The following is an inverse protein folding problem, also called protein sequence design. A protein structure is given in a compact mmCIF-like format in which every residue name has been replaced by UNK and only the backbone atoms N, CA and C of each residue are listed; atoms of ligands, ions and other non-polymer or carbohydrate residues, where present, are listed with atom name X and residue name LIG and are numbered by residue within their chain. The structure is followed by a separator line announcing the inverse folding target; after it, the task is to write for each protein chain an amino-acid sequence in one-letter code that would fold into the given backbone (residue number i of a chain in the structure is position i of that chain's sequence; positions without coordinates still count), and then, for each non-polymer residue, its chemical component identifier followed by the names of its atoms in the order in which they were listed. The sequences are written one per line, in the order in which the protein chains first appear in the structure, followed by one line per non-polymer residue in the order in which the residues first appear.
data_IF_132423415484
#
_entry.id   IF_132423415484
#
_cell.length_a   1.000
_cell.length_b   1.000
_cell.length_c   1.000
_cell.angle_alpha   90.00
_cell.angle_beta   90.00
_cell.angle_gamma   90.00
#
_symmetry.space_group_name_H-M   'P 1'
#
loop_
_entity.id
_entity.type
_entity.pdbx_description
1 polymer ?
#
# COMPACT_ATOMS: atom_id res chain seq x y z
N UNK A 1 -54.97 51.55 18.93
CA UNK A 1 -54.45 50.79 20.28
C UNK A 1 -54.62 49.13 20.13
N UNK A 2 -54.51 48.60 20.34
CA UNK A 2 -53.97 46.91 20.27
C UNK A 2 -54.15 46.36 21.66
N UNK A 3 -55.05 45.32 22.36
CA UNK A 3 -54.47 44.77 23.74
C UNK A 3 -53.77 43.45 23.60
N UNK A 4 -53.16 43.61 24.04
CA UNK A 4 -52.59 42.16 24.32
C UNK A 4 -53.01 40.97 25.30
N UNK A 5 -53.12 39.43 24.28
CA UNK A 5 -53.51 38.51 24.63
C UNK A 5 -52.47 37.49 25.94
N UNK A 6 -53.07 36.69 26.92
CA UNK A 6 -52.11 36.06 27.73
C UNK A 6 -51.82 35.25 27.07
N UNK A 7 -50.78 34.47 27.64
CA UNK A 7 -49.69 33.01 27.69
C UNK A 7 -50.67 32.07 28.41
N UNK A 8 -50.33 30.41 27.86
CA UNK A 8 -50.95 29.32 27.85
C UNK A 8 -50.15 28.28 29.13
N UNK A 9 -51.34 27.80 29.79
CA UNK A 9 -50.44 26.94 31.25
C UNK A 9 -49.85 25.76 30.64
N UNK A 10 -48.99 25.52 31.66
CA UNK A 10 -47.91 24.09 31.91
C UNK A 10 -48.48 22.80 31.90
N UNK A 11 -48.09 21.61 31.34
CA UNK A 11 -48.22 20.23 31.16
C UNK A 11 -48.40 19.29 32.11
N UNK A 12 -48.97 17.97 32.26
CA UNK A 12 -49.41 17.51 33.31
C UNK A 12 -47.23 16.24 33.69
N UNK A 13 -47.31 15.54 35.34
CA UNK A 13 -46.36 15.20 35.14
C UNK A 13 -46.91 13.44 35.52
N UNK A 14 -46.49 12.30 35.08
CA UNK A 14 -45.98 11.61 35.49
C UNK A 14 -47.41 10.23 36.01
N UNK A 15 -46.51 8.91 35.36
CA UNK A 15 -46.69 7.34 36.36
C UNK A 15 -45.80 6.72 35.88
N UNK A 16 -45.04 6.17 36.69
CA UNK A 16 -44.21 5.10 37.08
C UNK A 16 -44.92 3.48 37.47
N UNK A 17 -44.47 3.27 36.65
CA UNK A 17 -44.88 1.54 36.92
C UNK A 17 -44.01 0.51 37.85
N UNK A 18 -44.53 -0.02 38.86
CA UNK A 18 -43.52 -0.75 39.60
C UNK A 18 -42.98 -2.33 38.99
N UNK A 19 -42.09 -3.15 38.67
CA UNK A 19 -41.55 -4.42 38.65
C UNK A 19 -41.57 -5.21 39.80
N UNK A 20 -42.17 -6.56 39.40
CA UNK A 20 -42.04 -7.42 40.70
C UNK A 20 -41.08 -8.73 40.43
N UNK A 21 -40.26 -8.78 41.34
CA UNK A 21 -38.92 -9.88 40.87
C UNK A 21 -39.18 -10.93 41.00
N UNK A 22 -39.29 -11.76 39.83
CA UNK A 22 -39.26 -13.35 40.04
C UNK A 22 -37.82 -14.33 40.26
N UNK A 23 -37.97 -14.90 41.00
CA UNK A 23 -37.31 -15.64 41.33
C UNK A 23 -35.48 -16.23 40.40
N UNK A 24 -34.84 -14.87 40.44
CA UNK A 24 -33.54 -15.19 39.41
C UNK A 24 -32.47 -16.25 39.79
N UNK A 25 -32.27 -17.03 41.05
CA UNK A 25 -31.27 -17.65 41.28
C UNK A 25 -31.19 -18.81 40.46
N UNK A 26 -31.98 -19.76 40.64
CA UNK A 26 -31.88 -20.95 39.24
C UNK A 26 -31.04 -20.47 37.93
N UNK A 27 -31.61 -19.43 37.26
CA UNK A 27 -31.33 -18.69 35.90
C UNK A 27 -30.06 -18.64 35.73
N UNK A 28 -29.64 -17.48 37.06
CA UNK A 28 -27.65 -17.21 37.32
C UNK A 28 -27.43 -18.61 37.37
N UNK A 29 -27.31 -19.55 38.10
CA UNK A 29 -27.00 -20.77 38.26
C UNK A 29 -26.47 -21.60 36.81
N UNK A 30 -27.84 -21.60 36.22
CA UNK A 30 -27.57 -22.26 34.27
C UNK A 30 -26.33 -21.38 33.65
N UNK A 31 -26.48 -19.69 33.91
CA UNK A 31 -25.56 -19.00 32.83
C UNK A 31 -23.87 -19.21 33.84
N UNK A 32 -24.26 -19.42 34.54
CA UNK A 32 -22.87 -19.52 35.28
C UNK A 32 -22.23 -21.01 35.04
N UNK A 33 -22.87 -22.12 34.85
CA UNK A 33 -22.58 -23.32 34.23
C UNK A 33 -22.31 -23.51 32.66
N UNK A 34 -22.95 -22.65 31.87
CA UNK A 34 -22.87 -22.65 30.62
C UNK A 34 -21.52 -21.65 30.12
N UNK A 35 -21.44 -20.67 30.95
CA UNK A 35 -20.30 -19.30 30.51
C UNK A 35 -19.00 -20.76 30.93
N UNK A 36 -18.95 -21.14 32.09
CA UNK A 36 -17.39 -22.10 32.37
C UNK A 36 -17.49 -23.13 31.30
N UNK A 37 -18.55 -24.03 31.00
CA UNK A 37 -18.38 -25.18 30.07
C UNK A 37 -17.45 -24.25 28.62
N UNK A 38 -18.37 -23.19 28.21
CA UNK A 38 -17.72 -22.48 26.88
C UNK A 38 -16.37 -22.18 27.08
N UNK A 39 -16.22 -21.27 28.43
CA UNK A 39 -14.85 -21.03 28.30
C UNK A 39 -13.70 -22.17 28.51
N UNK A 40 -14.29 -23.15 29.20
CA UNK A 40 -13.39 -24.77 29.44
C UNK A 40 -13.07 -25.15 27.92
N UNK A 41 -14.43 -25.51 26.98
CA UNK A 41 -13.62 -25.44 25.58
C UNK A 41 -12.72 -24.59 24.75
N UNK A 42 -12.99 -22.98 25.05
CA UNK A 42 -12.26 -22.17 24.51
C UNK A 42 -10.69 -22.30 25.09
N UNK A 43 -10.47 -22.79 26.30
CA UNK A 43 -8.62 -23.35 26.73
C UNK A 43 -8.57 -24.40 26.22
N UNK A 44 -9.47 -25.14 25.79
CA UNK A 44 -8.72 -26.81 25.31
C UNK A 44 -8.49 -26.49 23.96
N UNK A 45 -9.54 -25.96 23.05
CA UNK A 45 -8.67 -25.40 21.57
C UNK A 45 -7.10 -24.90 21.57
N UNK A 46 -7.56 -23.82 22.78
CA UNK A 46 -5.89 -22.84 22.89
C UNK A 46 -4.79 -23.77 23.13
N UNK A 47 -5.13 -24.87 24.09
CA UNK A 47 -3.83 -25.73 23.94
C UNK A 47 -3.66 -27.67 23.36
N UNK A 48 -5.17 -26.94 22.06
CA UNK A 48 -4.21 -27.97 21.70
C UNK A 48 -3.57 -27.57 20.11
N UNK A 49 -3.56 -26.10 19.76
CA UNK A 49 -2.19 -25.37 19.31
C UNK A 49 -1.84 -25.57 19.45
N UNK A 50 -0.68 -27.01 19.79
CA UNK A 50 0.83 -27.13 20.31
C UNK A 50 1.52 -26.75 19.01
N UNK A 51 1.77 -25.54 18.09
CA UNK A 51 2.66 -25.02 17.35
C UNK A 51 3.87 -26.40 17.13
N UNK A 52 3.73 -27.30 16.12
CA UNK A 52 5.01 -27.73 15.80
C UNK A 52 6.12 -26.84 15.10
N UNK A 53 7.07 -26.56 16.32
CA UNK A 53 8.14 -25.56 15.75
C UNK A 53 8.86 -26.57 15.01
N UNK A 54 8.70 -26.77 13.74
CA UNK A 54 9.68 -27.13 13.04
C UNK A 54 10.56 -26.01 12.79
N UNK A 55 12.06 -26.65 13.38
CA UNK A 55 13.49 -25.86 13.66
C UNK A 55 13.93 -25.87 12.20
N UNK A 56 13.74 -24.85 11.10
CA UNK A 56 14.86 -24.97 10.06
C UNK A 56 15.84 -23.65 10.32
N UNK A 57 16.86 -24.52 10.28
CA UNK A 57 18.17 -23.90 10.38
C UNK A 57 18.06 -22.27 9.28
N UNK A 58 18.50 -21.09 9.75
CA UNK A 58 18.40 -19.39 8.66
C UNK A 58 19.94 -19.97 8.11
N UNK A 59 19.85 -20.27 6.97
CA UNK A 59 20.30 -20.17 5.75
C UNK A 59 20.04 -19.48 4.94
N UNK A 60 19.85 -18.40 4.24
CA UNK A 60 19.04 -17.28 3.61
C UNK A 60 19.65 -18.41 1.58
N UNK A 61 19.18 -18.83 1.73
CA UNK A 61 19.16 -19.43 -0.06
C UNK A 61 17.74 -19.61 -0.56
N UNK A 62 17.62 -19.44 -1.60
CA UNK A 62 15.83 -19.58 -1.93
C UNK A 62 15.78 -21.33 -2.08
N UNK A 63 14.74 -21.59 -1.75
CA UNK A 63 13.95 -22.86 -2.15
C UNK A 63 14.44 -23.18 -3.21
N UNK A 64 14.94 -24.30 -3.56
CA UNK A 64 15.66 -25.31 -4.81
C UNK A 64 14.41 -25.55 -5.25
N UNK A 65 12.99 -26.27 -4.50
CA UNK A 65 11.68 -26.59 -4.95
C UNK A 65 10.85 -25.83 -5.42
N UNK A 66 10.91 -24.54 -5.09
CA UNK A 66 9.89 -23.41 -5.49
C UNK A 66 11.20 -22.75 -6.66
N UNK A 67 11.94 -22.49 -6.32
CA UNK A 67 12.55 -22.07 -7.68
C UNK A 67 13.67 -22.86 -8.06
N UNK A 68 13.63 -23.85 -8.96
CA UNK A 68 14.78 -24.95 -9.61
C UNK A 68 15.49 -23.91 -10.42
N UNK A 69 16.79 -23.62 -9.78
CA UNK A 69 17.46 -23.06 -10.44
C UNK A 69 18.12 -24.10 -11.69
N UNK A 70 17.79 -24.15 -12.75
CA UNK A 70 17.51 -25.54 -13.46
C UNK A 70 17.92 -24.23 -14.70
N UNK A 71 19.35 -24.58 -15.15
CA UNK A 71 19.70 -23.70 -16.43
C UNK A 71 19.65 -24.80 -17.01
N UNK A 72 18.15 -23.89 -18.22
CA UNK A 72 17.58 -24.84 -19.21
C UNK A 72 18.76 -25.22 -20.50
N UNK A 73 19.16 -26.54 -20.54
CA UNK A 73 19.66 -27.23 -21.87
C UNK A 73 19.11 -26.73 -22.62
N UNK A 74 18.89 -25.90 -23.61
CA UNK A 74 17.87 -25.50 -24.68
C UNK A 74 18.41 -26.16 -25.86
N UNK A 75 18.46 -27.52 -26.05
CA UNK A 75 18.24 -27.29 -27.78
C UNK A 75 17.70 -26.37 -29.24
N UNK A 76 18.36 -25.56 -29.26
CA UNK A 76 18.62 -24.56 -30.42
C UNK A 76 17.10 -24.55 -30.69
N UNK A 77 15.81 -24.54 -30.57
CA UNK A 77 14.47 -23.83 -31.33
C UNK A 77 15.02 -22.26 -30.97
N UNK A 78 14.14 -21.32 -32.37
CA UNK A 78 14.43 -19.99 -32.26
C UNK A 78 13.93 -19.18 -31.17
N UNK A 79 15.05 -18.68 -30.06
CA UNK A 79 14.96 -18.68 -28.75
C UNK A 79 13.83 -17.59 -28.39
N UNK A 80 12.75 -18.00 -28.00
CA UNK A 80 11.87 -17.37 -27.46
C UNK A 80 12.70 -16.26 -26.36
N UNK A 81 11.95 -14.65 -26.90
CA UNK A 81 13.26 -13.75 -25.91
C UNK A 81 13.27 -14.04 -24.39
N UNK A 82 14.02 -13.61 -23.94
CA UNK A 82 14.21 -14.10 -22.43
C UNK A 82 13.12 -12.79 -21.84
N UNK A 83 12.06 -13.33 -20.92
CA UNK A 83 11.27 -12.20 -20.07
C UNK A 83 11.98 -11.81 -19.59
N UNK A 84 11.77 -10.16 -19.68
CA UNK A 84 12.11 -9.27 -18.60
C UNK A 84 11.66 -9.28 -17.14
N UNK A 85 12.52 -8.89 -16.29
CA UNK A 85 12.66 -8.27 -14.91
C UNK A 85 12.01 -7.36 -14.46
N UNK A 86 11.33 -6.90 -13.85
CA UNK A 86 10.37 -5.41 -13.33
C UNK A 86 10.34 -5.55 -12.06
N UNK A 87 10.68 -4.35 -11.34
CA UNK A 87 10.68 -3.76 -10.24
C UNK A 87 10.06 -2.70 -10.28
N UNK A 88 8.74 -3.46 -8.98
CA UNK A 88 7.28 -2.89 -8.63
C UNK A 88 7.83 -2.08 -7.13
N UNK A 89 7.32 -0.65 -7.28
CA UNK A 89 7.30 0.14 -5.99
C UNK A 89 5.68 0.51 -6.26
N UNK A 90 5.19 -0.27 -4.61
CA UNK A 90 3.87 -0.19 -4.52
C UNK A 90 3.82 0.50 -3.41
N UNK A 91 3.11 1.86 -3.04
CA UNK A 91 2.96 2.83 -2.38
C UNK A 91 1.25 2.59 -1.82
N UNK A 92 0.89 2.90 -0.06
CA UNK A 92 -0.40 3.75 -0.18
C UNK A 92 0.23 4.49 1.05
N UNK A 93 -1.39 4.55 2.01
CA UNK A 93 -1.50 5.34 3.22
C UNK A 93 -1.78 4.70 4.40
N UNK A 94 -2.23 5.62 5.54
CA UNK A 94 -3.53 5.26 5.91
C UNK A 94 -4.62 5.10 5.44
N UNK A 95 -4.46 3.06 6.30
CA UNK A 95 -5.61 2.68 5.96
C UNK A 95 -5.62 1.40 4.32
N UNK A 96 -4.46 1.63 4.07
CA UNK A 96 -4.33 1.15 2.70
C UNK A 96 -3.65 -0.37 2.37
N UNK A 97 -2.91 -0.79 4.08
CA UNK A 97 -2.51 -2.08 4.23
C UNK A 97 -2.90 -3.14 3.07
N UNK A 98 -4.27 -3.86 3.31
CA UNK A 98 -4.86 -4.84 2.82
C UNK A 98 -4.89 -4.69 0.99
N UNK A 99 -5.25 -3.65 1.00
CA UNK A 99 -5.24 -2.82 -0.66
C UNK A 99 -3.83 -3.29 -1.07
N UNK A 100 -2.69 -2.81 -0.43
CA UNK A 100 -1.15 -3.04 -0.95
C UNK A 100 -0.97 -5.05 -0.95
N UNK A 101 -1.88 -5.18 -0.06
CA UNK A 101 -1.34 -6.64 0.20
C UNK A 101 -2.10 -7.53 -1.33
N UNK A 102 -3.18 -6.65 -1.28
CA UNK A 102 -4.44 -7.47 -2.45
C UNK A 102 -3.19 -7.32 -3.94
N UNK A 103 -2.75 -5.85 -4.32
CA UNK A 103 -2.12 -5.47 -5.28
C UNK A 103 -0.91 -6.48 -5.20
N UNK A 104 -0.43 -6.10 -4.27
CA UNK A 104 0.74 -7.76 -4.25
C UNK A 104 0.96 -8.67 -4.64
N UNK A 105 -0.40 -9.85 -4.60
CA UNK A 105 -0.87 -10.87 -4.67
C UNK A 105 -1.05 -10.71 -6.64
N UNK A 106 -1.96 -10.27 -6.68
CA UNK A 106 -2.26 -9.87 -7.96
C UNK A 106 -1.33 -9.54 -8.92
N UNK A 107 -0.50 -9.23 -8.79
CA UNK A 107 0.63 -8.34 -9.85
C UNK A 107 1.86 -9.54 -9.37
N UNK A 108 1.65 -10.10 -8.56
CA UNK A 108 3.17 -11.32 -8.11
C UNK A 108 3.37 -12.06 -9.24
N UNK A 109 5.09 -11.93 -9.27
CA UNK A 109 5.65 -13.49 -9.74
C UNK A 109 7.17 -13.04 -9.89
N UNK A 110 7.57 -14.58 -9.73
CA UNK A 110 9.02 -14.58 -8.86
C UNK A 110 9.89 -14.22 -9.82
N UNK A 111 9.90 -13.63 -10.89
CA UNK A 111 10.92 -13.38 -11.53
C UNK A 111 11.24 -11.49 -11.18
N UNK A 112 10.41 -11.13 -11.08
CA UNK A 112 9.79 -9.68 -10.25
C UNK A 112 10.40 -9.48 -9.40
N UNK A 113 10.41 -8.17 -9.00
CA UNK A 113 10.86 -7.46 -7.52
C UNK A 113 10.27 -6.95 -6.74
N UNK A 114 9.78 -6.60 -5.52
CA UNK A 114 8.60 -5.86 -5.34
C UNK A 114 9.26 -4.96 -3.86
N UNK A 115 9.02 -3.58 -3.76
CA UNK A 115 9.38 -2.63 -2.50
C UNK A 115 7.93 -2.13 -2.01
N UNK A 116 7.56 -2.69 -1.11
CA UNK A 116 6.09 -1.63 -0.43
C UNK A 116 6.73 -0.89 0.49
N UNK A 117 6.01 0.31 0.26
CA UNK A 117 5.95 1.96 1.04
C UNK A 117 4.49 1.93 1.42
N UNK A 118 4.91 1.85 3.02
CA UNK A 118 3.06 2.42 3.86
C UNK A 118 3.79 3.81 4.56
N UNK A 119 3.04 5.00 3.63
CA UNK A 119 3.72 6.35 4.15
C UNK A 119 3.69 6.43 5.57
N UNK A 120 4.55 7.49 6.10
CA UNK A 120 4.28 7.97 7.97
C UNK A 120 3.05 8.18 7.96
N UNK A 121 1.51 8.84 7.46
CA UNK A 121 0.39 9.09 7.73
C UNK A 121 -0.05 7.79 8.31
N UNK A 122 0.12 6.30 7.78
CA UNK A 122 -0.32 5.24 8.28
C UNK A 122 0.40 5.16 10.11
N UNK A 123 -0.04 4.44 10.97
CA UNK A 123 0.38 4.30 12.27
C UNK A 123 1.60 3.27 12.39
N UNK A 124 2.74 3.25 13.05
CA UNK A 124 4.08 1.94 12.85
C UNK A 124 3.04 0.66 12.64
N UNK A 125 2.13 0.74 13.25
CA UNK A 125 1.64 -0.88 13.84
C UNK A 125 1.07 -1.28 12.50
N UNK A 126 0.84 -0.69 11.41
CA UNK A 126 -0.07 -0.94 10.11
C UNK A 126 1.30 -1.52 9.49
N UNK A 127 2.49 -0.31 9.59
CA UNK A 127 3.83 -0.98 8.93
C UNK A 127 4.65 -2.54 9.29
N UNK A 128 4.28 -2.52 10.29
CA UNK A 128 4.83 -4.11 11.16
C UNK A 128 3.81 -5.04 11.30
N UNK A 129 2.97 -4.59 10.70
CA UNK A 129 1.57 -6.05 10.43
C UNK A 129 1.50 -5.90 9.05
N UNK A 130 1.87 -5.09 8.20
CA UNK A 130 2.43 -5.18 6.90
C UNK A 130 3.82 -6.17 6.79
N UNK A 131 5.25 -5.64 7.14
CA UNK A 131 6.23 -6.70 7.15
C UNK A 131 5.85 -8.03 7.48
N UNK A 132 4.96 -8.23 8.86
CA UNK A 132 4.84 -9.69 9.07
C UNK A 132 4.34 -10.23 8.05
N UNK A 133 3.36 -9.64 7.62
CA UNK A 133 2.00 -10.00 6.29
C UNK A 133 2.90 -10.68 5.59
N UNK A 134 3.98 -9.92 4.83
CA UNK A 134 4.77 -10.40 3.91
C UNK A 134 5.40 -11.91 3.84
N UNK A 135 6.24 -11.73 5.48
CA UNK A 135 7.15 -12.77 6.02
C UNK A 135 6.27 -13.70 5.92
N UNK A 136 4.71 -14.15 6.48
CA UNK A 136 4.11 -14.92 6.43
C UNK A 136 3.81 -15.87 5.43
N UNK A 137 4.24 -15.64 4.34
CA UNK A 137 3.82 -15.92 3.27
C UNK A 137 5.18 -16.93 2.90
N UNK A 138 5.07 -18.28 2.38
CA UNK A 138 5.93 -19.25 2.40
C UNK A 138 6.52 -18.67 0.79
N UNK A 139 6.11 -17.90 -0.09
CA UNK A 139 6.43 -18.05 -1.79
C UNK A 139 6.79 -16.85 -1.72
N UNK A 140 6.80 -15.86 -0.90
CA UNK A 140 7.93 -14.50 -0.73
C UNK A 140 8.70 -14.75 0.22
N UNK A 141 8.98 -15.39 1.13
CA UNK A 141 9.61 -15.82 1.98
C UNK A 141 10.85 -16.52 1.21
N UNK A 142 10.53 -17.51 0.60
CA UNK A 142 11.21 -18.52 -0.58
C UNK A 142 11.57 -17.47 -1.12
N UNK A 143 11.33 -17.14 -2.13
CA UNK A 143 11.93 -16.12 -3.41
C UNK A 143 12.65 -14.93 -2.91
N UNK A 144 12.67 -14.33 -1.64
CA UNK A 144 13.26 -13.20 -1.36
C UNK A 144 12.92 -12.01 -2.29
N UNK A 145 11.81 -11.44 -2.91
CA UNK A 145 11.36 -10.73 -3.86
C UNK A 145 10.35 -9.86 -3.18
N UNK A 146 10.05 -9.88 -2.37
CA UNK A 146 9.30 -8.65 -1.56
C UNK A 146 10.11 -8.24 -0.41
N UNK A 147 10.17 -6.85 -0.16
CA UNK A 147 10.81 -6.19 0.64
C UNK A 147 9.72 -5.25 0.89
N UNK A 148 10.16 -4.48 2.13
CA UNK A 148 9.16 -3.64 3.33
C UNK A 148 9.79 -2.17 3.68
N UNK A 149 9.82 -1.28 3.23
CA UNK A 149 10.38 0.03 3.41
C UNK A 149 9.96 0.09 4.99
N UNK A 150 11.81 0.20 6.09
CA UNK A 150 11.68 0.41 7.64
C UNK A 150 11.37 1.95 7.53
N UNK A 151 11.91 2.37 7.21
CA UNK A 151 11.96 3.87 7.33
C UNK A 151 11.65 4.58 6.32
N UNK A 152 9.91 4.66 6.85
CA UNK A 152 8.94 5.12 5.63
C UNK A 152 9.21 6.59 5.56
N UNK A 153 8.81 7.41 4.02
CA UNK A 153 8.69 8.91 4.17
C UNK A 153 7.32 9.38 4.19
N UNK A 154 6.92 10.71 4.31
CA UNK A 154 5.75 11.47 4.12
C UNK A 154 5.19 11.14 2.27
N UNK A 155 3.92 10.67 1.85
CA UNK A 155 3.98 10.97 0.48
C UNK A 155 2.36 11.82 0.35
N UNK A 156 2.40 12.93 0.49
CA UNK A 156 1.44 14.20 0.24
C UNK A 156 1.28 14.43 -1.23
N UNK A 157 0.07 14.02 -1.68
CA UNK A 157 -0.20 13.74 -2.88
C UNK A 157 -0.45 15.25 -3.64
N UNK A 158 -0.18 16.27 -2.83
CA UNK A 158 -0.46 17.71 -3.43
C UNK A 158 1.48 18.30 -3.41
N UNK A 159 1.81 17.49 -2.72
CA UNK A 159 3.48 17.93 -1.91
C UNK A 159 4.22 17.65 -3.31
N UNK A 160 5.60 18.01 -3.18
CA UNK A 160 6.83 17.26 -3.35
C UNK A 160 7.62 15.79 -2.79
N UNK A 161 6.78 16.01 -1.51
CA UNK A 161 7.14 14.59 -0.61
C UNK A 161 6.80 13.04 -1.35
N UNK A 162 5.86 13.06 -2.29
CA UNK A 162 5.34 11.86 -3.04
C UNK A 162 6.55 11.32 -4.45
N UNK A 163 6.65 12.66 -4.66
CA UNK A 163 8.14 12.48 -5.51
C UNK A 163 9.17 11.95 -5.37
N UNK A 164 9.79 12.65 -3.72
CA UNK A 164 10.73 12.42 -2.69
C UNK A 164 10.87 10.54 -2.33
N UNK A 165 9.33 10.00 -1.92
CA UNK A 165 9.57 8.99 -1.82
C UNK A 165 9.51 7.93 -2.59
N UNK A 166 8.70 8.60 -4.16
CA UNK A 166 9.69 7.91 -5.60
C UNK A 166 10.13 6.92 -5.56
N UNK A 167 11.42 8.06 -5.57
CA UNK A 167 12.95 8.54 -5.85
C UNK A 167 13.42 7.49 -4.27
N UNK A 168 13.43 8.17 -3.38
CA UNK A 168 13.56 6.68 -2.36
C UNK A 168 13.29 5.67 -2.64
N UNK A 169 12.34 5.00 -3.11
CA UNK A 169 12.11 3.60 -3.12
C UNK A 169 13.18 2.97 -4.09
N UNK A 170 12.98 4.02 -5.41
CA UNK A 170 13.67 3.95 -6.67
C UNK A 170 15.63 3.13 -6.39
N UNK A 171 15.55 4.42 -5.44
CA UNK A 171 17.22 4.44 -4.89
C UNK A 171 17.74 2.98 -4.20
N UNK A 172 16.49 2.79 -3.40
CA UNK A 172 16.44 1.00 -2.40
C UNK A 172 16.48 0.04 -3.85
N UNK A 173 15.93 0.21 -4.67
CA UNK A 173 15.57 -1.28 -5.61
C UNK A 173 16.65 -1.30 -6.48
N UNK A 174 17.53 0.00 -7.02
CA UNK A 174 18.54 -0.08 -7.37
C UNK A 174 20.07 -0.44 -6.38
N UNK A 175 19.28 -0.55 -5.23
CA UNK A 175 21.02 -1.08 -4.08
C UNK A 175 20.93 -2.29 -4.13
N UNK A 176 19.47 -3.05 -4.20
CA UNK A 176 19.05 -4.44 -4.45
C UNK A 176 19.97 -5.54 -5.17
N UNK A 177 20.01 -6.65 -4.46
CA UNK A 177 21.03 -7.85 -5.48
C UNK A 177 20.48 -7.71 -7.39
N UNK A 178 19.35 -7.82 -7.14
CA UNK A 178 18.76 -8.62 -8.07
C UNK A 178 18.17 -7.24 -9.55
N UNK A 179 18.62 -7.80 -11.05
CA UNK A 179 18.26 -7.05 -11.80
C UNK A 179 17.33 -7.35 -11.95
N UNK A 180 16.98 -6.16 -12.88
CA UNK A 180 15.67 -5.70 -13.45
C UNK A 180 15.34 -4.88 -14.38
N UNK A 181 14.82 -4.54 -15.33
CA UNK A 181 14.75 -4.61 -16.61
C UNK A 181 13.99 -2.62 -16.30
N UNK A 182 13.14 -3.14 -15.82
CA UNK A 182 11.96 -1.65 -15.93
C UNK A 182 11.60 -1.50 -14.36
N UNK A 183 11.38 -0.14 -14.24
CA UNK A 183 10.82 0.01 -12.78
C UNK A 183 9.38 0.36 -12.56
N UNK A 184 8.26 0.47 -12.19
CA UNK A 184 7.17 0.38 -11.77
C UNK A 184 6.07 0.84 -10.77
N UNK A 185 5.89 1.88 -10.93
CA UNK A 185 5.42 3.03 -9.41
C UNK A 185 3.95 2.85 -9.46
N UNK A 186 3.20 2.00 -8.47
CA UNK A 186 2.07 1.70 -8.30
C UNK A 186 1.26 2.54 -6.63
N UNK A 187 0.31 2.96 -6.92
CA UNK A 187 -0.46 3.55 -5.66
C UNK A 187 -1.33 2.05 -5.18
N UNK A 188 -1.70 2.05 -3.90
CA UNK A 188 -2.94 1.15 -3.70
C UNK A 188 -4.09 1.56 -4.35
N UNK A 189 -4.36 2.10 -4.45
CA UNK A 189 -5.69 2.08 -5.61
C UNK A 189 -5.47 1.34 -6.69
N UNK A 190 -4.27 1.28 -7.23
CA UNK A 190 -4.44 0.89 -8.66
C UNK A 190 -4.69 -0.45 -8.87
N UNK A 191 -5.02 -1.18 -9.43
CA UNK A 191 -4.94 -2.78 -9.95
C UNK A 191 -4.47 -3.22 -11.89
N UNK A 192 -3.94 -4.52 -11.78
CA UNK A 192 -3.15 -5.21 -13.34
C UNK A 192 -4.67 -5.18 -13.86
N UNK A 193 -5.08 -4.91 -15.47
CA UNK A 193 -5.92 -5.80 -16.42
C UNK A 193 -5.60 -6.87 -16.98
N UNK A 194 -4.04 -7.18 -16.65
CA UNK A 194 -3.36 -8.23 -17.56
C UNK A 194 -2.44 -9.22 -16.79
N UNK A 195 -2.65 -10.14 -16.79
CA UNK A 195 -1.86 -11.28 -16.22
C UNK A 195 -0.51 -10.87 -16.18
N UNK A 196 0.11 -11.01 -14.86
CA UNK A 196 1.65 -10.84 -14.78
C UNK A 196 2.70 -11.68 -15.79
N UNK A 197 1.87 -12.70 -16.68
CA UNK A 197 2.59 -13.78 -17.60
C UNK A 197 2.49 -12.97 -19.13
N UNK A 198 1.64 -12.80 -19.37
CA UNK A 198 1.00 -11.70 -20.13
C UNK A 198 1.64 -10.59 -20.55
N UNK A 199 1.49 -9.79 -19.60
CA UNK A 199 2.58 -8.56 -19.50
C UNK A 199 3.77 -8.52 -19.59
N UNK A 200 4.79 -9.77 -19.18
CA UNK A 200 6.30 -10.29 -19.30
C UNK A 200 5.96 -10.81 -20.38
N UNK A 201 5.48 -11.18 -21.41
CA UNK A 201 5.07 -12.26 -22.76
C UNK A 201 5.27 -10.82 -23.40
N UNK A 202 4.68 -10.02 -23.67
CA UNK A 202 4.31 -8.57 -24.08
C UNK A 202 5.51 -7.77 -24.39
N UNK A 203 6.36 -7.50 -22.95
CA UNK A 203 7.31 -6.82 -23.10
C UNK A 203 8.76 -7.35 -23.30
N UNK A 204 8.60 -8.73 -23.54
CA UNK A 204 9.69 -9.68 -23.92
C UNK A 204 10.24 -9.29 -25.21
N UNK A 205 9.14 -8.83 -26.08
CA UNK A 205 9.37 -8.33 -27.57
C UNK A 205 9.92 -6.64 -27.48
N UNK A 206 10.08 -6.28 -26.67
CA UNK A 206 9.96 -4.99 -26.75
C UNK A 206 11.60 -4.04 -26.16
N UNK A 207 12.05 -3.77 -26.70
CA UNK A 207 13.62 -2.90 -26.51
C UNK A 207 13.67 -2.69 -25.04
N UNK A 208 14.58 -3.00 -24.11
CA UNK A 208 14.61 -2.78 -23.14
C UNK A 208 14.87 -1.27 -22.53
N UNK A 209 15.24 -0.89 -23.45
CA UNK A 209 16.23 0.58 -23.79
C UNK A 209 14.89 1.96 -23.57
N UNK A 210 13.29 1.50 -23.73
CA UNK A 210 12.65 1.96 -23.74
C UNK A 210 11.68 2.28 -22.53
N UNK A 211 11.35 3.80 -22.26
CA UNK A 211 10.84 4.35 -21.42
C UNK A 211 9.28 4.57 -21.71
N UNK A 212 8.29 3.77 -20.75
CA UNK A 212 6.68 4.40 -21.11
C UNK A 212 6.12 5.30 -20.32
N UNK A 213 6.00 6.26 -20.51
CA UNK A 213 5.66 7.91 -19.97
C UNK A 213 4.34 8.49 -21.00
N UNK A 214 3.24 8.83 -20.29
CA UNK A 214 2.22 9.16 -20.95
C UNK A 214 2.93 11.01 -20.65
N UNK A 215 2.67 11.86 -21.88
CA UNK A 215 3.12 13.48 -21.44
C UNK A 215 2.45 14.41 -22.87
N UNK A 216 2.21 15.13 -22.14
CA UNK A 216 1.63 16.27 -23.23
C UNK A 216 2.51 17.72 -22.87
N UNK A 217 2.46 18.43 -24.29
CA UNK A 217 3.38 19.36 -24.05
C UNK A 217 2.18 20.72 -23.76
N UNK A 218 0.93 20.41 -23.77
CA UNK A 218 -0.24 21.24 -23.64
C UNK A 218 -0.39 21.60 -22.13
N UNK A 219 0.53 22.95 -21.47
CA UNK A 219 0.40 22.91 -19.94
C UNK A 219 -0.49 23.92 -19.77
N UNK A 220 -1.76 24.76 -20.71
CA UNK A 220 -2.65 25.54 -20.40
C UNK A 220 -2.78 25.98 -18.64
N UNK A 221 -3.80 26.10 -17.87
CA UNK A 221 -4.14 26.37 -16.51
C UNK A 221 -2.76 26.67 -15.78
N UNK A 222 -2.50 24.74 -16.02
CA UNK A 222 -1.39 24.59 -14.86
C UNK A 222 -0.40 25.09 -14.65
N UNK A 223 -0.16 25.95 -15.40
CA UNK A 223 1.23 26.90 -15.55
C UNK A 223 1.29 27.80 -14.20
N UNK A 224 -0.13 28.17 -13.96
CA UNK A 224 -0.19 29.47 -12.67
C UNK A 224 -0.56 29.14 -11.96
N UNK A 225 -1.20 27.99 -11.81
CA UNK A 225 -1.89 26.87 -10.73
C UNK A 225 -1.19 26.05 -9.88
N UNK A 226 -0.04 25.07 -10.98
CA UNK A 226 0.57 24.35 -10.53
C UNK A 226 2.62 24.57 -10.86
N UNK A 227 2.51 25.03 -11.54
CA UNK A 227 3.94 25.51 -12.01
C UNK A 227 5.07 26.34 -11.72
N UNK A 228 4.05 27.59 -11.62
CA UNK A 228 4.98 28.92 -10.83
C UNK A 228 4.29 29.11 -9.00
N UNK A 229 3.23 28.76 -8.69
CA UNK A 229 3.69 28.54 -7.02
C UNK A 229 4.53 27.92 -6.24
N UNK A 230 5.26 28.62 -5.83
CA UNK A 230 6.06 28.04 -4.66
C UNK A 230 5.11 27.39 -3.49
N UNK A 231 5.48 26.36 -2.79
CA UNK A 231 5.11 25.36 -2.15
C UNK A 231 6.25 24.99 -1.21
N UNK A 232 6.03 25.20 0.53
CA UNK A 232 6.37 24.34 1.05
C UNK A 232 5.93 23.27 1.54
N UNK A 233 6.52 22.07 1.14
CA UNK A 233 5.90 20.60 1.38
C UNK A 233 6.21 20.17 3.31
N UNK A 234 5.93 20.16 4.23
CA UNK A 234 5.81 19.50 5.43
C UNK A 234 6.08 18.30 5.56
N UNK A 235 6.16 17.32 5.04
CA UNK A 235 6.36 15.98 4.84
C UNK A 235 7.76 15.64 4.60
N UNK A 236 8.36 16.88 3.69
CA UNK A 236 10.15 16.95 2.87
C UNK A 236 10.59 17.64 4.66
N UNK A 237 10.24 18.94 4.92
CA UNK A 237 10.48 19.45 5.52
C UNK A 237 10.69 19.40 7.46
N UNK A 238 9.77 18.97 8.01
CA UNK A 238 9.31 19.22 9.35
C UNK A 238 9.23 17.66 9.48
N UNK A 239 8.59 16.50 8.52
CA UNK A 239 8.32 15.35 8.69
C UNK A 239 7.13 15.14 9.53
N UNK A 240 6.36 16.19 9.59
CA UNK A 240 4.80 16.32 10.34
C UNK A 240 3.74 16.21 9.46
N UNK A 241 2.67 16.22 9.92
CA UNK A 241 1.35 15.82 9.36
C UNK A 241 0.58 17.43 9.35
N UNK A 242 1.34 18.74 8.48
CA UNK A 242 0.70 19.85 8.55
C UNK A 242 -0.06 20.03 7.04
N UNK A 243 -0.13 20.90 7.39
CA UNK A 243 -1.46 21.92 6.17
C UNK A 243 -0.17 22.06 4.97
N UNK A 244 -0.11 22.82 3.87
CA UNK A 244 1.30 22.80 3.09
C UNK A 244 1.20 23.91 2.53
N UNK A 245 2.04 25.02 2.88
CA UNK A 245 1.99 26.17 3.28
C UNK A 245 2.72 26.56 1.26
N UNK A 246 2.16 27.64 1.39
CA UNK A 246 2.25 28.35 -0.24
C UNK A 246 2.64 29.88 0.00
N UNK A 247 3.86 29.97 -0.79
CA UNK A 247 4.38 31.67 -0.67
C UNK A 247 3.76 32.24 -1.73
N UNK A 248 3.59 33.35 -1.20
CA UNK A 248 2.53 34.58 -1.92
C UNK A 248 3.39 34.95 -3.54
N UNK A 249 5.06 35.11 -3.25
CA UNK A 249 5.68 35.59 -4.29
C UNK A 249 5.60 33.77 -5.42
N UNK A 250 5.25 33.95 -6.87
CA UNK A 250 5.58 33.05 -7.60
C UNK A 250 7.07 32.74 -8.53
N UNK A 251 7.16 32.05 -8.75
CA UNK A 251 8.57 31.31 -9.40
C UNK A 251 8.24 31.96 -10.88
N UNK A 252 9.45 32.13 -12.11
CA UNK A 252 9.50 32.46 -13.54
C UNK A 252 9.29 30.44 -13.98
N UNK A 253 9.05 30.22 -14.90
CA UNK A 253 9.73 29.01 -15.63
C UNK A 253 10.85 28.86 -16.13
N UNK A 254 10.86 27.95 -15.99
CA UNK A 254 12.83 27.54 -16.67
C UNK A 254 12.68 27.69 -18.19
N UNK A 255 13.75 28.53 -18.51
CA UNK A 255 14.01 28.24 -20.62
C UNK A 255 14.73 27.31 -20.84
N UNK A 256 15.82 26.31 -19.90
CA UNK A 256 16.66 25.80 -20.46
C UNK A 256 16.36 24.05 -20.65
N UNK A 257 14.84 23.94 -20.62
CA UNK A 257 14.11 22.58 -21.01
C UNK A 257 13.03 23.05 -21.18
N UNK A 258 11.73 22.08 -22.16
CA UNK A 258 10.79 22.28 -22.08
C UNK A 258 10.20 21.56 -21.18
N UNK A 259 8.81 21.64 -20.88
CA UNK A 259 8.28 21.02 -19.44
C UNK A 259 7.09 20.47 -20.52
N UNK A 260 6.73 19.09 -19.73
CA UNK A 260 5.66 17.90 -20.49
C UNK A 260 4.77 18.20 -19.16
N UNK A 261 3.36 17.50 -19.17
CA UNK A 261 2.26 17.42 -18.23
C UNK A 261 1.74 16.13 -18.88
N UNK A 262 1.12 15.68 -17.64
CA UNK A 262 0.15 14.39 -18.00
C UNK A 262 -1.14 14.94 -18.41
N UNK A 263 -1.92 13.74 -19.03
CA UNK A 263 -3.24 14.18 -19.92
C UNK A 263 -4.26 13.51 -19.01
N UNK A 264 -3.69 13.10 -17.70
CA UNK A 264 -5.08 12.80 -16.84
C UNK A 264 -4.37 13.42 -14.91
N UNK A 265 -5.97 14.07 -14.68
CA UNK A 265 -6.22 14.38 -13.71
C UNK A 265 -6.57 12.73 -12.37
N UNK A 266 -5.81 11.71 -12.58
CA UNK A 266 -5.99 10.85 -11.73
C UNK A 266 -4.69 10.29 -10.83
N UNK A 267 -5.33 10.04 -9.26
CA UNK A 267 -4.35 9.41 -8.81
C UNK A 267 -3.77 8.06 -8.94
N UNK A 268 -2.73 8.38 -9.53
CA UNK A 268 -2.37 6.61 -10.03
C UNK A 268 -1.38 7.17 -11.37
N UNK A 269 -0.58 7.58 -11.69
CA UNK A 269 0.61 7.35 -12.85
C UNK A 269 1.71 6.53 -12.69
N UNK A 270 1.14 5.48 -13.86
CA UNK A 270 2.00 4.08 -13.56
C UNK A 270 3.24 4.78 -14.91
N UNK A 271 4.47 4.87 -13.82
CA UNK A 271 5.62 5.64 -14.18
C UNK A 271 6.27 4.44 -14.68
N UNK A 272 6.61 3.88 -15.84
CA UNK A 272 7.32 2.63 -16.40
C UNK A 272 8.71 3.47 -16.86
N UNK A 273 9.51 3.31 -16.11
CA UNK A 273 11.37 3.75 -16.12
C UNK A 273 12.18 2.63 -16.65
N UNK A 274 12.96 2.93 -17.87
CA UNK A 274 14.22 1.99 -17.87
C UNK A 274 15.20 2.71 -17.07
N UNK A 275 15.65 1.99 -16.71
CA UNK A 275 17.21 2.59 -15.82
C UNK A 275 18.52 1.74 -16.02
N UNK A 276 19.79 2.26 -16.82
CA UNK A 276 20.27 2.00 -17.03
C UNK A 276 21.77 2.08 -15.72
#
# INVERSE_FOLDING_TARGET
MQIPQPSPPPPPLSSSSSFSTKDNTKTTLFIILTTSFFSLLFIFTLTSHSFKTSSLSAHGRPDPYLFPNRQATFTKIPSDPTPPSIAYLISGSKGDLDRILRLLYATYHPKNQYLLHLDLSAPQTDRDQLALSVQSVPIFKAAQNVNVIGKADFAYSKGSSTISATLHGAAILLRLPKKWDWFVNLGAADYPLVTPDDLLHILSYLPKDLNFVNHSSYIGWRESRQLKPIIVDPGLYLSEKSEMFYATQKRDLPNSFRLFTDKLVTKGSILALAWR
#
